data_IF_495050617619
#
_entry.id   IF_495050617619
#
_cell.length_a   1.000
_cell.length_b   1.000
_cell.length_c   1.000
_cell.angle_alpha   90.00
_cell.angle_beta   90.00
_cell.angle_gamma   90.00
#
_symmetry.space_group_name_H-M   'P 1'
#
loop_
_entity.id
_entity.type
_entity.pdbx_description
1 polymer ?
#
# COMPACT_ATOMS: atom_id res chain seq x y z
N UNK A 1 -30.76 -35.07 6.73
CA UNK A 1 -29.47 -35.86 6.20
C UNK A 1 -29.41 -34.91 4.99
N UNK A 2 -30.20 -34.68 3.97
CA UNK A 2 -29.58 -33.75 2.48
C UNK A 2 -28.81 -32.56 2.64
N UNK A 3 -29.30 -31.36 4.21
CA UNK A 3 -27.95 -30.50 4.57
C UNK A 3 -26.99 -30.47 4.31
N UNK A 4 -26.44 -31.87 5.25
CA UNK A 4 -25.44 -32.03 5.55
C UNK A 4 -24.07 -32.22 4.37
N UNK A 5 -25.01 -32.84 3.98
CA UNK A 5 -23.61 -32.79 1.86
C UNK A 5 -23.95 -31.46 1.45
N UNK A 6 -24.69 -31.32 1.14
CA UNK A 6 -24.72 -29.73 0.51
C UNK A 6 -23.53 -28.67 1.27
N UNK A 7 -23.50 -28.59 2.75
CA UNK A 7 -22.57 -28.26 2.90
C UNK A 7 -21.40 -28.70 2.50
N UNK A 8 -20.61 -30.14 3.45
CA UNK A 8 -19.48 -30.67 2.71
C UNK A 8 -19.17 -30.31 1.26
N UNK A 9 -20.01 -30.05 0.33
CA UNK A 9 -19.92 -30.03 -0.93
C UNK A 9 -19.33 -28.69 -1.48
N UNK A 10 -20.11 -27.50 -0.67
CA UNK A 10 -19.81 -26.37 -0.63
C UNK A 10 -18.27 -26.10 -0.21
N UNK A 11 -17.94 -26.79 1.53
CA UNK A 11 -16.86 -26.46 1.95
C UNK A 11 -15.53 -27.19 0.90
N UNK A 12 -16.21 -27.99 0.22
CA UNK A 12 -14.76 -28.71 -0.40
C UNK A 12 -14.65 -28.14 -1.51
N UNK A 13 -15.62 -27.56 -2.39
CA UNK A 13 -15.29 -26.85 -3.73
C UNK A 13 -14.80 -25.07 -3.26
N UNK A 14 -14.73 -24.84 -2.02
CA UNK A 14 -14.20 -23.63 -1.43
C UNK A 14 -12.54 -23.67 -1.24
N UNK A 15 -12.11 -24.56 -0.42
CA UNK A 15 -11.31 -25.19 -0.35
C UNK A 15 -10.38 -25.83 -1.26
N UNK A 16 -11.12 -26.22 -2.12
CA UNK A 16 -10.13 -26.43 -3.59
C UNK A 16 -10.08 -25.23 -4.33
N UNK A 17 -10.70 -24.42 -3.94
CA UNK A 17 -10.70 -22.51 -4.64
C UNK A 17 -9.75 -22.17 -4.08
N UNK A 18 -9.35 -21.96 -2.86
CA UNK A 18 -8.40 -21.58 -1.84
C UNK A 18 -7.22 -22.34 -2.21
N UNK A 19 -7.23 -23.58 -2.58
CA UNK A 19 -5.90 -24.13 -2.77
C UNK A 19 -5.19 -24.14 -3.90
N UNK A 20 -6.10 -23.67 -5.52
CA UNK A 20 -5.90 -23.31 -6.33
C UNK A 20 -5.26 -21.65 -6.47
N UNK A 21 -5.67 -21.07 -5.75
CA UNK A 21 -5.33 -19.43 -5.87
C UNK A 21 -4.37 -19.26 -4.97
N UNK A 22 -3.80 -20.28 -3.98
CA UNK A 22 -2.42 -20.35 -3.52
C UNK A 22 -1.06 -20.65 -4.43
N UNK A 23 -1.67 -21.93 -5.08
CA UNK A 23 -0.67 -22.52 -6.04
C UNK A 23 -0.26 -21.50 -7.53
N UNK A 24 -1.39 -20.57 -7.64
CA UNK A 24 -0.98 -19.42 -8.83
C UNK A 24 -0.39 -18.59 -8.62
N UNK A 25 -0.11 -17.94 -7.12
CA UNK A 25 0.65 -16.87 -6.94
C UNK A 25 2.18 -16.85 -6.78
N UNK A 26 3.00 -17.57 -7.98
CA UNK A 26 4.32 -17.08 -8.26
C UNK A 26 4.61 -16.09 -8.28
N UNK A 27 5.42 -15.04 -7.69
CA UNK A 27 6.20 -14.31 -8.37
C UNK A 27 7.27 -14.35 -9.67
N UNK A 28 6.61 -13.58 -10.62
CA UNK A 28 7.67 -13.54 -11.45
C UNK A 28 9.19 -13.45 -11.48
N UNK A 29 10.04 -14.09 -11.42
CA UNK A 29 11.37 -13.04 -11.92
C UNK A 29 11.51 -12.43 -13.00
N UNK A 30 11.56 -11.36 -13.29
CA UNK A 30 12.01 -10.95 -14.63
C UNK A 30 13.56 -10.64 -15.03
N UNK A 31 14.27 -10.55 -13.90
CA UNK A 31 16.03 -10.78 -13.87
C UNK A 31 16.77 -11.81 -14.68
N UNK A 32 17.11 -11.45 -15.67
CA UNK A 32 17.82 -12.61 -16.86
C UNK A 32 19.14 -13.02 -16.14
N UNK A 33 19.84 -14.00 -16.32
CA UNK A 33 20.69 -14.60 -16.10
C UNK A 33 21.98 -14.41 -16.44
N UNK A 34 21.97 -13.65 -17.44
CA UNK A 34 23.18 -12.63 -18.01
C UNK A 34 23.51 -11.59 -16.90
N UNK A 35 21.86 -11.24 -16.18
CA UNK A 35 22.46 -9.79 -15.29
C UNK A 35 22.98 -10.30 -14.14
N UNK A 36 23.15 -11.08 -14.30
CA UNK A 36 23.47 -11.66 -12.43
C UNK A 36 25.14 -11.28 -12.20
N UNK A 37 24.85 -10.71 -11.13
CA UNK A 37 26.46 -10.26 -10.50
C UNK A 37 27.13 -12.20 -10.38
N UNK A 38 28.53 -11.94 -10.42
CA UNK A 38 29.48 -13.40 -9.93
C UNK A 38 29.52 -13.30 -8.40
N UNK A 39 29.45 -12.14 -7.36
CA UNK A 39 29.42 -12.04 -6.50
C UNK A 39 27.79 -12.17 -5.31
N UNK A 40 27.77 -12.98 -4.82
CA UNK A 40 26.73 -13.10 -4.76
C UNK A 40 25.94 -12.26 -3.58
N UNK A 41 27.12 -11.54 -2.66
CA UNK A 41 26.38 -10.35 -1.73
C UNK A 41 26.46 -9.07 -2.63
N UNK A 42 27.01 -9.01 -3.61
CA UNK A 42 26.50 -7.63 -4.38
C UNK A 42 25.40 -7.93 -5.26
N UNK A 43 25.49 -9.11 -5.63
CA UNK A 43 23.78 -9.51 -6.18
C UNK A 43 22.69 -9.65 -5.18
N UNK A 44 22.82 -9.67 -4.27
CA UNK A 44 21.81 -9.81 -3.11
C UNK A 44 21.23 -8.40 -2.99
N UNK A 45 22.43 -7.40 -3.02
CA UNK A 45 22.23 -5.82 -3.05
C UNK A 45 21.32 -5.25 -3.85
N UNK A 46 21.79 -5.59 -4.90
CA UNK A 46 21.20 -5.02 -6.46
C UNK A 46 19.74 -5.35 -6.24
N UNK A 47 19.55 -6.92 -5.66
CA UNK A 47 18.02 -7.47 -6.25
C UNK A 47 17.29 -6.41 -4.85
N UNK A 48 17.92 -6.09 -3.80
CA UNK A 48 17.01 -5.35 -2.51
C UNK A 48 16.97 -4.05 -3.32
N UNK A 49 18.00 -3.34 -4.04
CA UNK A 49 17.66 -1.83 -4.28
C UNK A 49 17.07 -1.61 -5.25
N UNK A 50 16.74 -2.57 -6.44
CA UNK A 50 15.68 -2.81 -7.51
C UNK A 50 14.41 -2.87 -7.39
N UNK A 51 14.33 -3.93 -6.11
CA UNK A 51 12.72 -3.77 -5.44
C UNK A 51 12.64 -2.51 -4.88
N UNK A 52 13.43 -1.22 -4.83
CA UNK A 52 12.99 -0.01 -4.31
C UNK A 52 12.75 0.38 -5.27
N UNK A 53 12.94 0.70 -6.23
CA UNK A 53 13.45 1.52 -7.75
C UNK A 53 11.89 1.02 -8.39
N UNK A 54 11.37 2.11 -9.61
CA UNK A 54 10.04 1.60 -10.01
C UNK A 54 11.03 2.02 -11.80
N UNK A 55 9.78 0.88 -12.29
CA UNK A 55 9.62 1.03 -13.45
C UNK A 55 9.32 2.34 -13.90
N UNK A 56 10.02 3.05 -15.15
CA UNK A 56 9.32 4.44 -15.18
C UNK A 56 8.34 4.28 -16.72
N UNK A 57 8.21 2.99 -17.26
CA UNK A 57 7.41 2.94 -17.98
C UNK A 57 6.27 1.90 -17.92
N UNK A 58 6.28 1.05 -16.54
CA UNK A 58 5.22 0.20 -16.12
C UNK A 58 4.26 0.70 -15.67
N UNK A 59 3.49 0.21 -14.95
CA UNK A 59 2.02 0.26 -14.39
C UNK A 59 2.41 -0.02 -12.74
N UNK A 60 3.42 0.18 -11.94
CA UNK A 60 3.97 0.68 -10.67
C UNK A 60 4.45 -0.28 -9.82
N UNK A 61 5.25 -0.94 -11.07
CA UNK A 61 6.37 -2.28 -10.86
C UNK A 61 7.66 -1.73 -10.42
N UNK A 62 8.29 -2.86 -9.51
CA UNK A 62 9.97 -2.16 -9.59
C UNK A 62 10.64 -3.06 -10.69
N UNK A 63 11.79 -2.16 -10.77
CA UNK A 63 12.35 -2.32 -11.91
C UNK A 63 13.09 -4.51 -11.71
N UNK A 64 12.78 -4.62 -10.48
CA UNK A 64 13.39 -6.32 -10.34
C UNK A 64 12.20 -6.96 -11.37
N UNK A 65 11.24 -6.78 -10.99
CA UNK A 65 9.82 -7.28 -11.19
C UNK A 65 9.80 -6.86 -12.93
N UNK A 66 9.26 -5.94 -13.65
CA UNK A 66 9.60 -6.20 -15.04
C UNK A 66 10.41 -6.30 -15.76
N UNK A 67 10.04 -6.38 -17.03
CA UNK A 67 10.36 -7.20 -18.48
C UNK A 67 10.85 -6.36 -19.07
N UNK A 68 10.54 -5.02 -18.49
CA UNK A 68 10.91 -3.76 -20.05
C UNK A 68 12.48 -3.33 -20.30
N UNK A 69 12.99 -3.36 -21.58
CA UNK A 69 13.71 -2.75 -21.55
C UNK A 69 14.63 -1.90 -21.06
N UNK A 70 13.94 -0.50 -20.53
CA UNK A 70 14.07 0.35 -19.54
C UNK A 70 14.81 -0.13 -18.12
N UNK A 71 14.01 -0.99 -17.64
CA UNK A 71 13.90 -1.65 -16.48
C UNK A 71 15.22 -3.14 -15.96
N UNK A 72 15.67 -3.11 -17.24
CA UNK A 72 16.77 -3.81 -17.65
C UNK A 72 18.35 -2.96 -17.72
N UNK A 73 17.70 -1.63 -18.19
CA UNK A 73 18.74 -1.03 -18.38
C UNK A 73 18.87 -0.20 -16.73
N UNK A 74 18.48 -0.06 -16.26
CA UNK A 74 18.13 0.63 -15.30
C UNK A 74 18.97 -0.27 -14.28
N UNK A 75 18.55 -2.17 -14.07
CA UNK A 75 19.25 -3.07 -13.45
C UNK A 75 20.87 -3.25 -13.48
N UNK A 76 20.96 -3.20 -15.47
CA UNK A 76 22.46 -3.16 -15.33
C UNK A 76 23.44 -1.71 -15.00
N UNK A 77 22.75 -0.72 -14.68
CA UNK A 77 23.51 0.21 -14.38
C UNK A 77 23.70 0.16 -12.78
N UNK A 78 22.47 -0.27 -12.18
CA UNK A 78 22.55 -0.44 -11.20
C UNK A 78 23.90 -1.19 -10.69
N UNK A 79 23.78 -2.09 -11.02
CA UNK A 79 24.98 -3.62 -11.10
C UNK A 79 26.34 -2.79 -11.18
N UNK A 80 26.67 -1.95 -12.90
CA UNK A 80 28.06 -1.58 -12.54
C UNK A 80 27.98 -0.47 -11.46
N UNK A 81 27.23 0.26 -10.85
CA UNK A 81 27.14 1.02 -9.94
C UNK A 81 28.03 0.17 -8.55
N UNK A 82 27.32 -0.55 -8.08
CA UNK A 82 27.80 -1.81 -7.41
C UNK A 82 29.28 -2.05 -7.72
N UNK A 83 29.68 -2.17 -8.50
CA UNK A 83 30.40 -3.15 -8.88
C UNK A 83 32.04 -2.13 -9.09
N UNK A 84 31.35 -0.41 -8.69
CA UNK A 84 32.29 0.64 -8.43
C UNK A 84 32.63 0.68 -7.12
N UNK A 85 32.16 -0.08 -6.13
CA UNK A 85 32.28 0.74 -4.98
C UNK A 85 31.12 1.35 -4.31
N UNK A 86 30.01 2.08 -5.09
CA UNK A 86 29.09 2.72 -4.81
C UNK A 86 28.43 2.44 -3.68
N UNK A 87 27.84 3.35 -2.54
CA UNK A 87 27.15 3.08 -1.47
C UNK A 87 25.82 2.64 -1.97
N UNK A 88 24.71 1.79 -0.91
CA UNK A 88 23.08 1.94 -1.29
C UNK A 88 22.59 3.42 -1.75
N UNK A 89 23.25 3.92 -0.85
CA UNK A 89 22.70 6.03 -0.77
C UNK A 89 23.27 6.63 -1.94
N UNK A 90 24.43 6.47 -2.05
CA UNK A 90 24.85 7.43 -3.57
C UNK A 90 23.99 6.67 -4.89
N UNK A 91 24.11 5.37 -5.34
CA UNK A 91 23.27 4.89 -5.76
C UNK A 91 21.74 5.99 -6.25
N UNK A 92 20.98 5.41 -5.19
CA UNK A 92 19.61 5.94 -5.25
C UNK A 92 19.48 7.58 -5.41
N UNK A 93 20.60 8.42 -4.57
CA UNK A 93 20.87 9.60 -5.29
C UNK A 93 21.04 10.35 -6.63
N UNK A 94 22.31 9.43 -6.76
CA UNK A 94 21.98 9.27 -8.38
C UNK A 94 21.15 8.99 -9.51
N UNK A 95 20.20 8.34 -9.44
CA UNK A 95 19.31 7.65 -9.79
C UNK A 95 17.96 8.72 -9.59
N UNK A 96 17.80 9.78 -8.63
CA UNK A 96 17.28 9.80 -7.73
C UNK A 96 17.28 11.84 -8.56
N UNK A 97 18.47 12.37 -8.78
CA UNK A 97 19.45 13.51 -9.56
C UNK A 97 18.88 13.49 -11.19
N UNK A 98 18.81 11.78 -11.84
CA UNK A 98 18.97 11.47 -12.73
C UNK A 98 17.67 11.56 -13.66
N UNK A 99 16.45 10.85 -13.17
CA UNK A 99 15.11 10.78 -13.12
C UNK A 99 13.87 11.47 -12.54
N UNK A 100 14.27 11.81 -11.14
CA UNK A 100 13.19 12.36 -10.52
C UNK A 100 13.45 11.64 -8.71
N UNK A 101 12.56 11.84 -7.91
CA UNK A 101 11.90 10.96 -7.01
C UNK A 101 10.99 10.33 -7.18
N UNK A 102 10.23 10.14 -8.51
CA UNK A 102 9.60 9.58 -8.69
C UNK A 102 10.00 7.89 -9.10
N UNK A 103 11.25 7.38 -9.41
CA UNK A 103 11.60 6.94 -9.65
C UNK A 103 11.74 5.96 -8.31
N UNK A 104 11.60 6.04 -7.05
CA UNK A 104 11.67 5.68 -5.99
C UNK A 104 10.52 4.96 -5.53
N UNK A 105 9.71 3.57 -5.25
CA UNK A 105 8.79 3.23 -4.99
C UNK A 105 8.29 3.84 -3.53
N UNK A 106 9.50 3.69 -2.67
CA UNK A 106 8.78 4.11 -1.35
C UNK A 106 9.28 5.46 -1.09
N UNK A 107 7.86 6.43 -0.74
CA UNK A 107 7.67 7.74 -0.65
C UNK A 107 9.10 8.01 0.21
N UNK A 108 10.00 8.87 0.06
CA UNK A 108 10.59 9.48 1.12
C UNK A 108 9.86 10.36 2.02
N UNK A 109 10.28 10.02 3.40
CA UNK A 109 9.36 10.60 4.41
C UNK A 109 10.54 12.14 4.76
N UNK A 110 10.87 12.88 3.49
CA UNK A 110 11.22 14.00 3.88
C UNK A 110 10.09 15.39 4.16
N UNK A 111 10.57 15.97 5.01
CA UNK A 111 9.98 17.16 5.41
C UNK A 111 8.99 18.16 5.30
N UNK A 112 8.60 17.69 3.69
CA UNK A 112 7.61 18.34 2.82
C UNK A 112 6.74 17.51 2.82
N UNK A 113 6.90 16.22 2.23
CA UNK A 113 5.70 15.31 2.73
C UNK A 113 5.41 14.72 4.04
N UNK A 114 5.89 14.85 4.75
CA UNK A 114 5.31 14.45 6.62
C UNK A 114 4.16 15.20 6.65
N UNK A 115 3.80 16.18 6.00
CA UNK A 115 2.58 17.31 6.52
C UNK A 115 1.39 16.49 6.08
N UNK A 116 1.41 15.46 4.85
CA UNK A 116 0.55 14.97 4.14
C UNK A 116 -0.15 13.46 4.78
N UNK A 117 1.27 12.56 5.64
CA UNK A 117 1.06 11.79 6.64
C UNK A 117 0.24 12.00 7.97
N UNK A 118 -0.22 13.62 8.55
CA UNK A 118 -0.48 13.71 9.43
C UNK A 118 -1.88 14.66 9.10
N UNK A 119 -2.37 15.08 8.04
CA UNK A 119 -3.14 15.51 7.48
C UNK A 119 -4.55 14.42 7.69
N UNK A 120 -4.14 13.51 7.33
CA UNK A 120 -5.45 12.29 7.50
C UNK A 120 -5.96 11.85 8.46
N UNK A 121 -5.10 11.61 9.62
CA UNK A 121 -5.35 11.15 10.88
C UNK A 121 -6.13 12.17 11.61
N UNK A 122 -5.69 13.28 11.05
CA UNK A 122 -6.38 14.95 12.24
C UNK A 122 -7.65 15.07 11.35
N UNK A 123 -7.65 15.49 10.22
CA UNK A 123 -9.08 15.49 9.41
C UNK A 123 -10.42 14.26 10.04
N UNK A 124 -9.81 13.07 9.98
CA UNK A 124 -10.32 12.04 10.63
C UNK A 124 -10.71 11.95 11.84
N UNK A 125 -9.73 12.13 13.04
CA UNK A 125 -10.19 12.63 14.23
C UNK A 125 -11.41 14.37 14.46
N UNK A 126 -11.07 14.96 13.89
CA UNK A 126 -12.08 16.13 13.63
C UNK A 126 -13.17 15.88 13.17
N UNK A 127 -13.66 14.81 12.63
CA UNK A 127 -14.67 13.86 11.80
C UNK A 127 -15.56 13.55 12.94
N UNK A 128 -14.63 12.19 13.80
CA UNK A 128 -14.98 10.98 14.64
C UNK A 128 -15.78 12.23 15.89
N UNK A 129 -14.80 13.62 16.29
CA UNK A 129 -14.79 14.64 17.54
C UNK A 129 -16.65 14.66 17.08
N UNK A 130 -16.84 15.23 16.32
CA UNK A 130 -17.87 16.22 15.26
C UNK A 130 -19.06 15.13 15.43
N UNK A 131 -19.18 13.74 14.81
CA UNK A 131 -20.04 12.54 14.84
C UNK A 131 -20.41 12.82 16.59
N UNK A 132 -19.65 12.48 17.34
CA UNK A 132 -19.68 12.02 18.79
C UNK A 132 -20.73 13.36 18.99
N UNK A 133 -20.34 14.83 19.26
CA UNK A 133 -20.66 15.78 19.47
C UNK A 133 -22.30 15.92 19.28
N UNK A 134 -22.25 15.71 18.19
CA UNK A 134 -23.81 15.54 17.65
C UNK A 134 -24.71 14.07 17.97
N UNK A 135 -24.26 12.87 18.34
CA UNK A 135 -24.88 11.85 18.78
C UNK A 135 -25.01 12.51 20.39
N UNK A 136 -24.32 13.15 21.02
CA UNK A 136 -24.45 13.06 22.57
C UNK A 136 -25.74 14.40 22.82
N UNK A 137 -25.33 15.83 21.95
CA UNK A 137 -26.44 17.07 21.46
C UNK A 137 -27.98 16.24 21.12
N UNK A 138 -27.71 15.57 20.30
CA UNK A 138 -29.08 14.64 19.69
C UNK A 138 -29.79 13.91 21.06
N UNK A 139 -28.95 13.26 21.95
CA UNK A 139 -29.75 12.99 22.82
C UNK A 139 -30.53 13.68 23.73
N UNK A 140 -30.15 15.23 23.91
CA UNK A 140 -30.35 16.01 24.99
C UNK A 140 -31.64 16.33 24.37
N UNK A 141 -31.68 16.63 22.92
CA UNK A 141 -33.21 17.83 22.76
C UNK A 141 -34.39 16.92 22.60
N UNK A 142 -34.34 15.23 23.14
CA UNK A 142 -35.70 14.77 23.23
C UNK A 142 -36.77 14.78 24.37
N UNK A 143 -36.49 15.59 25.67
CA UNK A 143 -36.89 15.87 26.53
C UNK A 143 -38.05 17.72 26.40
N UNK A 144 -39.15 16.88 25.05
CA UNK A 144 -40.05 17.96 25.36
C UNK A 144 -40.85 18.28 26.51
N UNK A 145 -40.76 19.57 26.92
CA UNK A 145 -41.70 19.68 28.25
C UNK A 145 -43.08 19.52 28.23
N UNK A 146 -43.50 18.78 28.88
CA UNK A 146 -45.57 18.69 28.21
C UNK A 146 -46.13 19.76 28.79
N UNK A 147 -46.63 20.94 28.02
CA UNK A 147 -47.76 22.10 28.30
C UNK A 147 -48.48 21.24 28.58
N UNK A 148 -48.81 21.57 29.88
CA UNK A 148 -50.30 21.23 31.03
C UNK A 148 -50.94 22.37 30.39
N UNK A 149 -52.09 22.06 29.19
CA UNK A 149 -52.95 22.68 28.98
C UNK A 149 -54.02 22.71 30.61
N UNK A 150 -53.94 24.32 31.19
CA UNK A 150 -54.59 24.34 32.11
C UNK A 150 -56.10 24.47 31.61
N UNK A 151 -57.16 23.99 31.94
CA UNK A 151 -58.09 24.10 31.54
C UNK A 151 -58.59 25.10 32.08
N UNK A 152 -59.04 26.58 31.93
CA UNK A 152 -60.14 27.45 32.25
C UNK A 152 -61.39 27.51 32.39
N UNK A 153 -61.94 26.26 33.12
CA UNK A 153 -63.23 26.93 32.81
C UNK A 153 -63.75 27.51 34.16
N UNK A 154 -64.59 28.67 33.53
CA UNK A 154 -65.75 29.88 34.30
C UNK A 154 -66.35 30.28 33.66
N UNK A 155 -67.90 29.90 33.60
CA UNK A 155 -68.85 30.67 33.67
C UNK A 155 -69.51 31.67 32.70
#
# INVERSE_FOLDING_TARGET
MIRHQKLREIFLNVAIGILCFVFFSTPGQAVEPDEVLENSSLELRARNLSKELRCLVCMNESIDESNSVIARDLRLLLRDRLKAGDSDEEILNFLVGRYGEYILLKPVLDGKNIFLWFVGPFVFVICLVGLLSSFISGATLGKKPKRTLASNKKK
#
